data_IF_550071442452
#
_entry.id   IF_550071442452
#
_cell.length_a   1.000
_cell.length_b   1.000
_cell.length_c   1.000
_cell.angle_alpha   90.00
_cell.angle_beta   90.00
_cell.angle_gamma   90.00
#
_symmetry.space_group_name_H-M   'P 1'
#
loop_
_entity.id
_entity.type
_entity.pdbx_description
1 polymer ?
#
# COMPACT_ATOMS: atom_id res chain seq x y z
N UNK A 1 -43.05 -4.71 -31.62
CA UNK A 1 -41.64 -4.40 -31.28
C UNK A 1 -41.08 -5.76 -31.04
N UNK A 2 -40.29 -6.74 -31.66
CA UNK A 2 -40.09 -7.69 -31.17
C UNK A 2 -38.07 -7.20 -31.12
N UNK A 3 -37.67 -6.95 -30.43
CA UNK A 3 -36.12 -6.39 -30.15
C UNK A 3 -34.89 -7.93 -30.67
N UNK A 4 -34.44 -7.22 -31.79
CA UNK A 4 -33.52 -8.98 -32.34
C UNK A 4 -32.19 -8.68 -31.33
N UNK A 5 -32.40 -10.04 -31.31
CA UNK A 5 -31.41 -10.22 -30.47
C UNK A 5 -29.72 -10.38 -30.96
N UNK A 6 -29.12 -9.58 -29.93
CA UNK A 6 -27.76 -9.31 -29.96
C UNK A 6 -26.82 -10.16 -30.47
N UNK A 7 -25.90 -9.19 -31.68
CA UNK A 7 -25.17 -10.43 -32.35
C UNK A 7 -23.76 -10.78 -31.40
N UNK A 8 -22.87 -11.97 -31.96
CA UNK A 8 -21.54 -11.71 -30.81
C UNK A 8 -21.11 -10.85 -30.92
N UNK A 9 -20.13 -10.03 -31.87
CA UNK A 9 -20.13 -8.59 -31.50
C UNK A 9 -20.15 -8.23 -30.57
N UNK A 10 -21.66 -7.58 -30.87
CA UNK A 10 -21.92 -6.47 -29.35
C UNK A 10 -21.85 -7.34 -28.39
N UNK A 11 -22.75 -8.45 -28.04
CA UNK A 11 -22.18 -9.01 -26.83
C UNK A 11 -20.97 -9.39 -26.02
N UNK A 12 -19.29 -9.33 -27.19
CA UNK A 12 -18.38 -8.78 -26.69
C UNK A 12 -18.14 -7.96 -26.42
N UNK A 13 -17.96 -6.58 -27.38
CA UNK A 13 -17.89 -5.06 -27.04
C UNK A 13 -18.70 -4.83 -25.64
N UNK A 14 -20.30 -5.16 -25.02
CA UNK A 14 -20.63 -4.73 -24.37
C UNK A 14 -19.98 -5.40 -22.93
N UNK A 15 -19.62 -6.98 -22.72
CA UNK A 15 -18.55 -7.44 -22.18
C UNK A 15 -17.50 -6.85 -21.79
N UNK A 16 -16.83 -6.24 -23.15
CA UNK A 16 -15.31 -5.26 -23.03
C UNK A 16 -15.96 -4.15 -22.11
N UNK A 17 -17.05 -3.56 -22.45
CA UNK A 17 -17.15 -2.05 -21.95
C UNK A 17 -17.49 -2.67 -20.26
N UNK A 18 -18.00 -3.35 -19.39
CA UNK A 18 -18.66 -3.87 -18.37
C UNK A 18 -17.70 -3.70 -17.58
N UNK A 19 -16.78 -4.54 -18.13
CA UNK A 19 -15.43 -4.94 -17.58
C UNK A 19 -14.74 -3.63 -17.26
N UNK A 20 -14.72 -2.41 -18.06
CA UNK A 20 -13.68 -1.49 -18.16
C UNK A 20 -14.49 -0.67 -16.92
N UNK A 21 -15.82 -0.28 -17.33
CA UNK A 21 -16.58 0.09 -16.15
C UNK A 21 -16.61 -0.07 -14.88
N UNK A 22 -16.61 -1.77 -14.32
CA UNK A 22 -16.28 -2.07 -12.86
C UNK A 22 -14.98 -1.78 -12.54
N UNK A 23 -13.77 -2.21 -13.36
CA UNK A 23 -12.22 -1.67 -13.10
C UNK A 23 -12.34 -0.36 -12.32
N UNK A 24 -12.85 0.85 -13.17
CA UNK A 24 -12.64 1.91 -12.77
C UNK A 24 -13.15 2.14 -11.36
N UNK A 25 -14.49 1.96 -11.76
CA UNK A 25 -15.57 1.46 -10.26
C UNK A 25 -14.60 1.37 -8.93
N UNK A 26 -14.41 0.33 -9.18
CA UNK A 26 -13.14 -0.08 -7.94
C UNK A 26 -12.29 0.31 -7.27
N UNK A 27 -11.25 1.03 -9.06
CA UNK A 27 -10.13 1.92 -8.39
C UNK A 27 -10.80 3.11 -7.53
N UNK A 28 -11.78 4.15 -8.38
CA UNK A 28 -12.63 5.02 -7.48
C UNK A 28 -12.88 4.64 -6.31
N UNK A 29 -13.41 3.96 -6.12
CA UNK A 29 -13.97 3.28 -4.44
C UNK A 29 -12.45 3.16 -3.62
N UNK A 30 -11.51 2.57 -4.21
CA UNK A 30 -10.40 2.06 -3.54
C UNK A 30 -9.71 3.47 -2.52
N UNK A 31 -9.38 4.74 -3.65
CA UNK A 31 -9.31 5.70 -3.62
C UNK A 31 -9.61 6.50 -2.69
N UNK A 32 -11.18 6.29 -2.69
CA UNK A 32 -12.14 7.45 -1.89
C UNK A 32 -11.45 6.43 -0.39
N UNK A 33 -11.48 5.37 -0.24
CA UNK A 33 -11.22 4.50 0.91
C UNK A 33 -9.86 4.71 1.35
N UNK A 34 -9.38 4.94 0.59
CA UNK A 34 -7.24 5.27 1.31
C UNK A 34 -7.48 7.26 1.34
N UNK A 35 -8.52 7.75 0.85
CA UNK A 35 -8.39 8.99 0.88
C UNK A 35 -9.14 9.39 1.95
N UNK A 36 -10.01 8.80 2.70
CA UNK A 36 -10.47 8.91 4.10
C UNK A 36 -9.85 8.70 4.96
N UNK A 37 -9.29 7.16 5.30
CA UNK A 37 -8.02 7.01 6.28
C UNK A 37 -6.69 8.10 6.17
N UNK A 38 -5.91 8.54 4.96
CA UNK A 38 -5.14 9.62 5.41
C UNK A 38 -5.79 10.59 5.85
N UNK A 39 -6.57 11.48 5.25
CA UNK A 39 -7.71 12.28 6.18
C UNK A 39 -7.71 12.39 7.20
N UNK A 40 -7.95 11.24 8.07
CA UNK A 40 -7.79 10.39 9.52
C UNK A 40 -6.71 10.84 10.16
N UNK A 41 -5.88 10.27 9.27
CA UNK A 41 -4.51 10.32 10.16
C UNK A 41 -3.98 12.08 10.45
N UNK A 42 -4.29 12.62 9.59
CA UNK A 42 -3.55 14.06 9.27
C UNK A 42 -4.15 14.76 10.32
N UNK A 43 -5.93 14.42 10.23
CA UNK A 43 -6.48 15.51 11.67
C UNK A 43 -6.22 14.28 13.15
N UNK A 44 -5.93 13.72 13.00
CA UNK A 44 -5.46 12.82 14.71
C UNK A 44 -3.92 13.14 15.05
N UNK A 45 -3.19 13.46 13.62
CA UNK A 45 -1.77 14.44 14.13
C UNK A 45 -1.83 15.68 14.81
N UNK A 46 -2.81 16.65 14.42
CA UNK A 46 -2.75 17.90 14.79
C UNK A 46 -3.16 18.27 16.34
N UNK A 47 -4.15 16.97 16.82
CA UNK A 47 -4.75 17.43 18.50
C UNK A 47 -3.69 16.98 19.68
N UNK A 48 -2.73 16.34 19.36
CA UNK A 48 -2.08 15.83 20.48
C UNK A 48 -0.74 15.09 20.24
N UNK A 49 -0.27 14.27 21.16
CA UNK A 49 0.77 13.11 21.14
C UNK A 49 1.28 12.52 20.12
N UNK A 50 1.95 13.36 19.11
CA UNK A 50 2.13 12.31 17.77
C UNK A 50 3.32 11.33 17.88
N UNK A 51 3.83 10.09 17.65
CA UNK A 51 4.46 9.25 17.48
C UNK A 51 5.25 9.34 16.03
N UNK A 52 5.97 9.90 15.45
CA UNK A 52 6.25 9.83 14.28
C UNK A 52 7.76 8.59 14.12
N UNK A 53 7.18 7.36 13.58
CA UNK A 53 8.16 6.05 12.97
C UNK A 53 8.20 6.21 11.98
N UNK A 54 9.97 5.66 11.82
CA UNK A 54 10.73 6.19 11.00
C UNK A 54 10.37 4.40 10.53
N UNK A 55 10.38 5.00 8.93
CA UNK A 55 10.24 3.77 7.75
C UNK A 55 11.38 3.13 7.72
N UNK A 56 10.94 1.75 8.08
CA UNK A 56 11.91 0.29 8.03
C UNK A 56 13.02 0.50 6.35
N UNK A 57 14.13 0.05 6.63
CA UNK A 57 14.73 -0.02 5.46
C UNK A 57 13.93 -1.11 4.04
N UNK A 58 13.67 -2.34 4.63
CA UNK A 58 12.54 -3.05 4.02
C UNK A 58 11.24 -2.44 2.77
N UNK A 59 10.77 -1.57 3.40
CA UNK A 59 9.99 -0.56 2.14
C UNK A 59 10.18 0.01 1.56
N UNK A 60 11.54 0.12 1.51
CA UNK A 60 11.78 0.92 -0.03
C UNK A 60 12.32 -0.04 -0.93
N UNK A 61 13.39 -1.51 -0.23
CA UNK A 61 13.44 -2.73 -1.66
C UNK A 61 12.16 -3.14 -2.00
N UNK A 62 11.04 -2.85 -1.37
CA UNK A 62 9.58 -3.27 -1.41
C UNK A 62 8.97 -2.23 -2.79
N UNK A 63 9.56 -1.08 -2.70
CA UNK A 63 9.55 0.02 -3.83
C UNK A 63 9.77 -0.13 -5.11
N UNK A 64 11.15 -0.89 -5.13
CA UNK A 64 11.97 -0.86 -6.36
C UNK A 64 10.92 -1.90 -6.81
N UNK A 65 10.56 -3.68 -6.15
CA UNK A 65 9.90 -4.31 -6.48
C UNK A 65 8.91 -4.24 -7.04
N UNK A 66 8.03 -3.78 -6.61
CA UNK A 66 6.44 -3.07 -7.63
C UNK A 66 6.93 -2.20 -8.60
N UNK A 67 7.92 -1.22 -8.58
CA UNK A 67 8.12 -0.33 -9.76
C UNK A 67 8.77 -1.92 -11.05
N UNK A 68 9.34 -2.73 -10.53
CA UNK A 68 9.49 -3.51 -12.02
C UNK A 68 8.76 -4.66 -12.17
N UNK A 69 7.99 -5.17 -11.30
CA UNK A 69 6.51 -6.13 -11.52
C UNK A 69 5.81 -5.07 -12.56
N UNK A 70 5.69 -3.65 -12.01
CA UNK A 70 4.74 -2.73 -12.64
C UNK A 70 5.10 -2.74 -14.68
N UNK A 71 6.32 -2.74 -14.32
CA UNK A 71 7.07 -2.74 -15.66
C UNK A 71 6.77 -4.35 -16.21
N UNK A 72 6.98 -4.95 -15.56
CA UNK A 72 6.67 -6.34 -16.30
C UNK A 72 5.52 -6.72 -16.98
N UNK A 73 4.83 -6.40 -15.63
CA UNK A 73 3.14 -6.22 -16.20
C UNK A 73 2.74 -5.96 -17.53
N UNK A 74 3.28 -4.68 -17.79
CA UNK A 74 3.22 -3.59 -18.79
C UNK A 74 4.20 -4.43 -20.04
N UNK A 75 4.77 -4.99 -20.00
CA UNK A 75 5.65 -5.62 -21.12
C UNK A 75 4.13 -6.89 -21.19
N UNK A 76 3.93 -7.51 -20.61
CA UNK A 76 3.10 -8.50 -20.72
C UNK A 76 1.62 -8.00 -21.64
N UNK A 77 1.40 -7.57 -21.14
CA UNK A 77 -0.14 -6.31 -21.85
C UNK A 77 0.16 -6.31 -23.77
N UNK A 78 1.78 -5.40 -23.44
CA UNK A 78 2.25 -5.29 -24.26
C UNK A 78 2.22 -5.96 -25.91
N UNK A 79 3.04 -7.47 -25.30
CA UNK A 79 2.98 -8.57 -26.17
C UNK A 79 1.93 -8.81 -26.50
N UNK A 80 0.68 -9.16 -25.13
CA UNK A 80 -0.33 -9.28 -25.95
C UNK A 80 -1.21 -8.57 -27.44
N UNK A 81 -1.00 -7.22 -26.96
CA UNK A 81 -1.43 -6.25 -27.75
C UNK A 81 -0.61 -6.29 -29.47
N UNK A 82 0.59 -7.26 -29.41
CA UNK A 82 1.41 -7.00 -30.68
C UNK A 82 1.26 -8.83 -31.03
N UNK A 83 0.46 -9.83 -30.71
CA UNK A 83 0.14 -11.06 -31.23
C UNK A 83 1.50 -11.73 -30.58
N UNK A 84 1.97 -11.26 -29.42
CA UNK A 84 3.67 -12.27 -29.53
C UNK A 84 3.02 -13.18 -27.98
N UNK A 85 1.93 -14.53 -28.47
CA UNK A 85 1.76 -14.83 -27.11
C UNK A 85 2.42 -15.45 -26.35
N UNK A 86 3.86 -16.34 -26.69
CA UNK A 86 4.18 -17.08 -26.46
C UNK A 86 5.48 -16.49 -24.65
N UNK A 87 5.49 -15.13 -24.83
CA UNK A 87 6.20 -13.99 -23.62
C UNK A 87 5.04 -13.48 -23.07
N UNK A 88 4.13 -13.84 -22.80
CA UNK A 88 2.88 -13.05 -21.91
C UNK A 88 3.35 -14.05 -20.51
N UNK A 89 3.03 -15.37 -20.77
CA UNK A 89 3.16 -16.28 -19.45
C UNK A 89 4.48 -15.90 -18.44
N UNK A 90 5.71 -16.13 -19.22
CA UNK A 90 6.79 -15.58 -18.67
C UNK A 90 7.09 -14.00 -17.83
N UNK A 91 6.33 -13.42 -18.67
CA UNK A 91 6.09 -11.81 -18.12
C UNK A 91 5.68 -11.78 -16.80
N UNK A 92 4.11 -12.40 -16.50
CA UNK A 92 3.07 -12.67 -15.70
C UNK A 92 4.24 -13.02 -14.64
N UNK A 93 4.72 -14.56 -14.84
CA UNK A 93 5.51 -15.42 -13.80
C UNK A 93 6.37 -14.36 -13.06
N UNK A 94 7.33 -13.36 -13.74
CA UNK A 94 7.99 -12.60 -13.57
C UNK A 94 7.46 -11.75 -12.49
N UNK A 95 5.98 -10.78 -13.10
CA UNK A 95 5.12 -9.94 -12.09
C UNK A 95 5.07 -10.23 -11.31
N UNK A 96 4.29 -11.67 -10.89
CA UNK A 96 4.43 -12.81 -9.69
C UNK A 96 5.48 -12.83 -8.69
N UNK A 97 6.86 -13.17 -8.99
CA UNK A 97 7.58 -13.14 -8.80
C UNK A 97 8.36 -12.21 -7.72
N UNK A 98 8.03 -10.55 -8.60
CA UNK A 98 8.41 -9.52 -7.81
C UNK A 98 7.58 -9.23 -6.76
N UNK A 99 6.26 -9.72 -6.78
CA UNK A 99 5.24 -9.79 -6.18
C UNK A 99 5.23 -10.43 -4.95
N UNK A 100 5.74 -11.47 -4.58
CA UNK A 100 6.14 -12.18 -4.01
C UNK A 100 7.31 -11.53 -3.17
N UNK A 101 8.40 -10.73 -3.50
CA UNK A 101 9.70 -9.96 -3.14
C UNK A 101 8.99 -8.81 -2.44
N UNK A 102 7.90 -8.33 -2.95
CA UNK A 102 7.13 -7.19 -2.53
C UNK A 102 6.59 -7.17 -1.00
N UNK A 103 5.78 -8.60 -1.13
CA UNK A 103 5.39 -9.46 -0.06
C UNK A 103 6.08 -9.64 1.34
N UNK A 104 7.02 -10.29 0.90
CA UNK A 104 7.82 -10.70 1.88
C UNK A 104 8.84 -9.34 2.28
N UNK A 105 9.16 -8.45 1.42
CA UNK A 105 9.53 -7.30 2.36
C UNK A 105 8.83 -6.71 3.28
N UNK A 106 7.21 -6.65 2.70
CA UNK A 106 6.11 -5.94 3.37
C UNK A 106 6.70 -6.66 5.02
N UNK A 107 6.16 -7.84 5.29
CA UNK A 107 6.16 -8.74 6.65
C UNK A 107 7.65 -8.32 6.83
N UNK A 108 8.41 -8.44 6.46
CA UNK A 108 10.13 -7.93 7.31
C UNK A 108 10.09 -6.64 7.56
N UNK A 109 9.62 -5.57 6.97
CA UNK A 109 9.06 -4.29 7.53
C UNK A 109 8.08 -4.50 9.00
N UNK A 110 6.71 -4.91 8.79
CA UNK A 110 6.30 -5.21 9.63
C UNK A 110 6.90 -5.95 11.34
N UNK A 111 7.69 -6.66 10.66
CA UNK A 111 8.42 -7.13 11.84
C UNK A 111 9.21 -6.52 12.77
N UNK A 112 9.93 -5.73 11.74
CA UNK A 112 11.25 -4.98 12.26
C UNK A 112 10.02 -3.98 13.23
N UNK A 113 9.22 -3.13 12.38
CA UNK A 113 8.05 -2.54 13.67
C UNK A 113 7.84 -3.24 14.97
N UNK A 114 7.27 -4.25 14.79
CA UNK A 114 6.82 -4.79 16.12
C UNK A 114 7.84 -5.18 16.93
N UNK A 115 9.27 -5.59 16.58
CA UNK A 115 10.24 -5.76 17.17
C UNK A 115 10.65 -4.35 18.43
N UNK A 116 10.11 -3.23 17.60
CA UNK A 116 10.30 -1.62 18.13
C UNK A 116 9.36 -1.74 19.09
N UNK A 117 7.62 -2.52 18.94
CA UNK A 117 7.21 -2.49 20.12
C UNK A 117 6.10 -1.46 19.38
N UNK A 118 6.07 -1.48 18.29
CA UNK A 118 5.35 -0.86 17.01
C UNK A 118 3.89 -1.42 17.13
N UNK A 119 3.23 -1.35 17.86
CA UNK A 119 1.94 -2.89 17.24
C UNK A 119 0.71 -1.73 16.70
N UNK A 120 -0.59 -2.50 16.33
CA UNK A 120 -1.75 -2.03 16.43
C UNK A 120 -2.16 -1.30 17.53
N UNK A 121 -2.18 -1.71 18.49
CA UNK A 121 -2.41 -1.42 19.86
C UNK A 121 -1.87 -1.22 20.76
N UNK A 122 -1.06 -0.20 20.56
CA UNK A 122 0.32 0.27 21.52
C UNK A 122 0.30 1.68 22.47
N UNK A 123 0.81 1.74 23.63
CA UNK A 123 0.68 2.80 24.22
C UNK A 123 2.52 3.89 23.51
N UNK A 124 2.10 4.72 23.87
CA UNK A 124 3.44 5.68 23.22
C UNK A 124 4.46 5.30 23.96
N UNK A 125 4.85 5.02 25.08
CA UNK A 125 5.89 4.73 25.79
C UNK A 125 6.15 3.40 25.55
N UNK A 126 5.34 2.15 25.40
CA UNK A 126 5.52 0.64 24.56
C UNK A 126 6.47 0.06 23.49
N UNK A 127 7.55 1.47 23.30
CA UNK A 127 8.31 1.32 22.60
C UNK A 127 9.95 0.84 22.94
N UNK A 128 10.28 -0.14 21.93
CA UNK A 128 11.75 -0.69 22.19
C UNK A 128 12.86 -0.06 21.66
N UNK A 129 12.50 0.66 20.61
CA UNK A 129 13.27 1.62 19.22
C UNK A 129 13.97 2.55 20.22
N UNK A 130 15.10 2.96 19.33
CA UNK A 130 16.05 4.63 19.56
C UNK A 130 15.24 5.43 19.33
N UNK A 131 15.21 6.21 20.27
CA UNK A 131 14.49 7.60 20.32
C UNK A 131 15.34 8.35 19.21
N UNK A 132 15.14 9.45 18.22
CA UNK A 132 15.72 10.07 18.01
C UNK A 132 16.23 9.72 16.09
N UNK A 133 16.11 7.94 16.32
CA UNK A 133 16.53 7.67 15.02
C UNK A 133 15.27 6.46 14.54
N UNK A 134 14.64 5.80 15.16
CA UNK A 134 13.07 4.71 15.32
C UNK A 134 12.26 5.44 15.41
N UNK A 135 11.95 6.39 16.24
CA UNK A 135 10.95 7.01 16.62
C UNK A 135 11.19 8.62 17.08
N UNK A 136 10.03 9.19 17.25
CA UNK A 136 10.15 10.71 17.77
C UNK A 136 9.07 10.74 18.16
N UNK A 137 8.91 11.80 19.27
CA UNK A 137 7.52 12.22 19.97
C UNK A 137 7.07 13.60 19.38
N UNK A 138 6.32 13.91 19.01
CA UNK A 138 5.85 15.69 18.91
C UNK A 138 4.64 15.72 19.86
N UNK A 139 4.46 16.79 20.39
CA UNK A 139 3.50 17.37 20.87
C UNK A 139 3.42 19.24 20.64
N UNK A 140 1.98 19.33 19.58
CA UNK A 140 1.93 20.25 19.15
C UNK A 140 3.23 20.95 18.01
N UNK A 141 3.44 19.91 17.26
CA UNK A 141 4.47 20.09 16.41
C UNK A 141 5.92 20.42 16.45
N UNK A 142 6.10 20.11 17.50
CA UNK A 142 7.74 20.69 18.40
C UNK A 142 7.85 18.83 18.65
N UNK A 143 9.26 18.47 18.49
CA UNK A 143 9.64 17.17 19.07
C UNK A 143 9.80 17.41 21.02
N UNK A 144 9.54 16.63 21.53
CA UNK A 144 9.99 16.38 22.77
C UNK A 144 11.97 16.09 22.89
N UNK A 145 12.21 16.42 23.78
CA UNK A 145 13.45 16.06 24.53
C UNK A 145 13.52 15.15 25.63
N UNK A 146 14.24 13.85 25.25
CA UNK A 146 14.33 12.80 26.05
C UNK A 146 15.87 13.30 26.71
N UNK A 147 15.62 13.26 28.41
CA UNK A 147 16.76 13.61 29.06
C UNK A 147 16.55 12.70 29.86
N UNK A 148 17.53 12.09 31.11
CA UNK A 148 17.45 11.18 32.73
C UNK A 148 16.13 10.08 32.28
N UNK A 149 15.59 9.63 30.88
CA UNK A 149 14.49 8.46 30.86
C UNK A 149 13.32 9.70 30.90
N UNK A 150 13.38 10.65 30.96
CA UNK A 150 11.83 11.65 31.19
C UNK A 150 11.98 12.75 29.53
N UNK A 151 10.53 12.79 29.17
CA UNK A 151 10.15 13.56 28.05
C UNK A 151 9.95 14.70 28.45
N UNK A 152 10.29 15.83 28.05
CA UNK A 152 10.13 17.27 28.47
C UNK A 152 9.54 17.84 26.89
N UNK A 153 8.98 19.17 27.11
CA UNK A 153 8.83 20.37 25.88
C UNK A 153 10.31 21.09 25.75
N UNK A 154 10.54 21.12 24.39
CA UNK A 154 11.44 21.86 24.29
C UNK A 154 11.74 23.34 24.61
N UNK A 155 10.80 23.98 25.00
CA UNK A 155 10.92 25.27 26.03
C UNK A 155 10.71 24.92 27.29
N UNK A 156 10.92 23.88 27.85
CA UNK A 156 11.09 23.82 29.50
C UNK A 156 13.24 23.47 29.43
N UNK A 157 13.72 24.52 29.66
CA UNK A 157 15.22 24.47 29.53
C UNK A 157 15.36 23.93 31.05
N UNK A 158 14.51 23.84 32.15
CA UNK A 158 14.92 23.29 32.99
C UNK A 158 14.45 21.82 33.77
N UNK A 159 13.74 21.42 32.58
CA UNK A 159 13.14 19.83 32.70
C UNK A 159 12.54 19.54 34.26
N UNK A 160 11.33 20.60 34.75
CA UNK A 160 10.70 20.59 35.66
C UNK A 160 9.65 19.91 35.34
N UNK A 161 8.71 19.68 34.34
CA UNK A 161 7.70 19.16 33.78
C UNK A 161 8.02 17.94 33.13
N UNK A 162 8.11 16.65 33.57
CA UNK A 162 7.98 14.99 32.79
C UNK A 162 6.84 15.18 32.52
N UNK A 163 6.72 14.68 31.16
CA UNK A 163 5.55 14.61 30.78
C UNK A 163 5.22 12.62 30.36
N UNK A 164 5.85 11.98 31.20
CA UNK A 164 5.75 10.64 31.41
C UNK A 164 4.58 10.02 31.68
N UNK A 165 4.01 10.78 32.97
CA UNK A 165 2.73 9.99 33.39
C UNK A 165 1.95 10.63 32.09
N UNK A 166 1.50 11.63 31.98
CA UNK A 166 1.00 11.60 30.53
C UNK A 166 1.04 10.91 29.08
N UNK A 167 2.67 10.57 28.78
CA UNK A 167 2.41 10.06 27.94
C UNK A 167 2.08 8.20 27.83
N UNK A 168 2.12 8.04 29.54
CA UNK A 168 1.79 6.41 29.60
C UNK A 168 0.09 6.09 29.56
N UNK A 169 -0.66 7.00 29.34
CA UNK A 169 -1.89 6.83 29.56
C UNK A 169 -1.80 7.04 28.00
N UNK A 170 -1.23 7.70 26.96
CA UNK A 170 -1.31 7.86 26.03
C UNK A 170 -1.11 6.48 24.94
N UNK A 171 -2.27 6.44 23.89
CA UNK A 171 -1.92 5.84 22.77
C UNK A 171 -1.32 5.56 22.02
N UNK A 172 -0.21 4.96 21.44
CA UNK A 172 0.31 5.45 19.75
C UNK A 172 -0.51 4.96 18.43
N UNK A 173 -1.44 6.16 18.83
CA UNK A 173 -2.45 6.27 17.76
C UNK A 173 -1.66 6.02 16.01
N UNK A 174 -0.17 7.03 15.69
CA UNK A 174 -0.01 6.54 14.38
C UNK A 174 0.79 5.31 13.94
N UNK A 175 0.91 4.76 14.95
CA UNK A 175 0.88 3.15 14.81
C UNK A 175 -0.29 1.86 14.09
N UNK A 176 -1.04 2.81 14.81
CA UNK A 176 -2.81 1.89 14.71
C UNK A 176 -2.55 2.87 13.41
N UNK A 177 -3.01 3.89 12.91
CA UNK A 177 -3.08 4.16 11.57
C UNK A 177 -2.25 3.69 10.38
N UNK A 178 -0.45 3.84 10.95
CA UNK A 178 0.66 2.86 10.06
C UNK A 178 -0.25 1.45 9.60
N UNK A 179 -0.91 0.22 10.99
CA UNK A 179 -1.10 -0.55 10.42
C UNK A 179 -2.25 -0.73 9.46
N UNK A 180 -3.15 0.29 9.93
CA UNK A 180 -4.35 0.23 8.98
C UNK A 180 -4.21 0.67 7.63
N UNK A 181 -3.53 1.55 7.34
CA UNK A 181 -3.31 1.73 5.69
C UNK A 181 -2.33 1.01 5.06
N UNK A 182 -1.42 0.14 5.76
CA UNK A 182 -0.49 -0.87 5.15
C UNK A 182 -1.44 -2.47 5.11
N UNK A 183 -2.33 -2.06 6.15
CA UNK A 183 -2.64 -3.77 6.29
C UNK A 183 -4.16 -3.30 5.38
N UNK A 184 -4.81 -2.93 5.26
CA UNK A 184 -5.44 -2.19 4.12
C UNK A 184 -5.00 -2.61 2.37
N UNK A 185 -3.93 -1.80 2.57
CA UNK A 185 -3.18 -1.86 1.32
C UNK A 185 -2.62 -3.32 0.82
N UNK A 186 -1.72 -4.70 1.80
CA UNK A 186 -2.09 -5.92 1.86
C UNK A 186 -3.05 -7.04 1.48
N UNK A 187 -4.30 -6.24 1.66
CA UNK A 187 -5.28 -6.95 1.88
C UNK A 187 -5.96 -6.88 0.08
N UNK A 188 -5.22 -5.65 -0.47
CA UNK A 188 -6.01 -5.29 -1.73
C UNK A 188 -5.08 -6.01 -2.83
N UNK A 189 -3.94 -5.85 -2.46
CA UNK A 189 -2.68 -7.07 -3.16
C UNK A 189 -2.91 -8.36 -3.01
N UNK A 190 -3.66 -9.27 -2.03
CA UNK A 190 -3.71 -10.36 -2.02
C UNK A 190 -5.02 -10.56 -3.16
N UNK A 191 -5.93 -9.77 -3.46
CA UNK A 191 -6.77 -9.66 -5.00
C UNK A 191 -5.69 -9.62 -5.80
N UNK A 192 -5.14 -8.62 -5.76
CA UNK A 192 -4.12 -8.70 -6.81
C UNK A 192 -3.02 -9.49 -7.32
N UNK A 193 -2.94 -10.62 -6.64
CA UNK A 193 -2.00 -11.57 -6.46
C UNK A 193 -3.09 -13.05 -7.20
N UNK A 194 -4.25 -13.19 -6.40
CA UNK A 194 -4.96 -13.84 -7.18
C UNK A 194 -5.94 -13.58 -8.55
N UNK A 195 -5.57 -12.35 -8.71
CA UNK A 195 -5.84 -12.04 -10.39
C UNK A 195 -4.82 -12.31 -11.26
N UNK A 196 -3.34 -12.14 -10.89
CA UNK A 196 -2.14 -12.49 -11.25
C UNK A 196 -2.02 -13.91 -11.83
N UNK A 197 -2.21 -14.58 -10.67
CA UNK A 197 -2.64 -16.38 -10.98
C UNK A 197 -3.64 -16.59 -11.59
N UNK A 198 -4.97 -16.14 -12.03
CA UNK A 198 -5.98 -16.19 -13.09
C UNK A 198 -5.31 -15.77 -14.52
N UNK A 199 -4.61 -14.36 -14.37
CA UNK A 199 -4.18 -14.49 -15.54
C UNK A 199 -3.09 -15.49 -16.22
N UNK A 200 -1.92 -15.68 -15.30
CA UNK A 200 -1.32 -16.59 -15.61
C UNK A 200 -1.57 -18.00 -16.52
N UNK A 201 -2.90 -18.80 -15.47
CA UNK A 201 -3.33 -19.51 -15.84
C UNK A 201 -4.37 -19.49 -17.55
N UNK A 202 -4.65 -18.21 -17.26
CA UNK A 202 -5.15 -17.91 -18.53
C UNK A 202 -4.52 -17.56 -20.21
N UNK A 203 -2.78 -17.42 -19.80
CA UNK A 203 -1.81 -16.88 -20.25
C UNK A 203 -1.10 -18.53 -21.01
N UNK A 204 -1.12 -19.68 -20.01
CA UNK A 204 -0.84 -20.59 -20.31
C UNK A 204 -1.57 -21.58 -21.42
N UNK A 205 -3.07 -21.08 -21.37
CA UNK A 205 -4.04 -22.02 -22.25
C UNK A 205 -3.73 -21.00 -23.68
N UNK A 206 -3.15 -20.40 -23.79
CA UNK A 206 -2.89 -19.42 -24.92
C UNK A 206 -4.54 -18.53 -25.10
N UNK A 207 -5.10 -18.24 -24.24
CA UNK A 207 -6.10 -17.66 -24.16
C UNK A 207 -6.39 -16.27 -24.97
N UNK A 208 -5.03 -15.43 -24.63
CA UNK A 208 -4.95 -14.00 -24.66
C UNK A 208 -4.13 -13.89 -26.59
N UNK A 209 -5.72 -13.15 -27.16
CA UNK A 209 -4.92 -13.10 -28.29
C UNK A 209 -5.36 -11.37 -28.56
N UNK A 210 -4.62 -10.59 -30.22
CA UNK A 210 -4.78 -9.38 -29.95
C UNK A 210 -6.15 -9.08 -29.83
N UNK A 211 -7.10 -9.78 -29.98
CA UNK A 211 -8.35 -9.41 -30.08
C UNK A 211 -9.39 -9.44 -28.48
N UNK A 212 -8.41 -10.58 -28.30
CA UNK A 212 -9.07 -11.17 -26.55
C UNK A 212 -8.24 -11.06 -25.43
N UNK A 213 -7.97 -9.47 -25.07
CA UNK A 213 -6.91 -9.66 -23.99
C UNK A 213 -7.81 -8.43 -23.09
N UNK A 214 -8.73 -8.64 -23.28
CA UNK A 214 -9.97 -7.68 -21.95
C UNK A 214 -9.14 -8.16 -20.19
N UNK A 215 -8.86 -9.31 -19.79
CA UNK A 215 -8.80 -9.53 -18.97
C UNK A 215 -7.84 -9.15 -18.45
N UNK A 216 -6.72 -9.72 -19.21
CA UNK A 216 -5.28 -8.67 -19.29
C UNK A 216 -5.52 -7.61 -18.99
N UNK A 217 -5.67 -6.69 -19.69
CA UNK A 217 -5.93 -5.20 -19.23
C UNK A 217 -6.60 -4.89 -18.60
N UNK A 218 -7.93 -5.41 -17.54
CA UNK A 218 -8.08 -4.89 -16.43
C UNK A 218 -6.84 -5.23 -15.37
N UNK A 219 -6.97 -7.00 -15.30
CA UNK A 219 -5.76 -6.79 -14.22
C UNK A 219 -4.54 -6.11 -14.25
N UNK A 220 -3.71 -5.30 -15.13
CA UNK A 220 -2.51 -5.18 -15.56
C UNK A 220 -2.99 -3.33 -14.95
N UNK A 221 -3.90 -3.37 -15.45
CA UNK A 221 -4.64 -1.53 -14.71
C UNK A 221 -4.65 -1.39 -13.43
N UNK A 222 -5.28 -3.00 -12.64
CA UNK A 222 -5.28 -2.88 -11.36
C UNK A 222 -4.19 -3.35 -10.35
N UNK A 223 -3.38 -3.31 -11.60
CA UNK A 223 -2.19 -4.34 -10.55
C UNK A 223 -1.23 -3.00 -10.66
N UNK A 224 -1.25 -1.89 -11.78
CA UNK A 224 -0.23 -0.60 -12.00
C UNK A 224 -1.33 0.50 -10.71
N UNK A 225 -2.39 0.18 -10.66
CA UNK A 225 -3.08 1.02 -9.53
C UNK A 225 -2.37 0.66 -8.12
N UNK A 226 -2.76 -0.69 -7.66
CA UNK A 226 -1.78 -1.08 -6.45
C UNK A 226 -0.37 -0.88 -6.24
N UNK A 227 0.29 -0.74 -6.75
CA UNK A 227 1.74 -0.09 -7.08
C UNK A 227 1.92 1.31 -7.14
N UNK A 228 1.30 1.87 -8.02
CA UNK A 228 0.75 4.07 -7.24
C UNK A 228 0.34 3.98 -6.15
N UNK A 229 -0.28 3.30 -5.75
CA UNK A 229 -1.59 3.14 -4.41
C UNK A 229 -0.12 3.03 -3.02
N UNK A 230 0.63 2.38 -3.64
CA UNK A 230 1.59 1.66 -2.65
C UNK A 230 2.90 3.22 -2.57
N UNK A 231 3.36 3.63 -3.64
CA UNK A 231 4.31 4.50 -3.81
C UNK A 231 3.75 5.97 -3.34
N UNK A 232 2.22 6.30 -3.08
CA UNK A 232 1.67 7.42 -2.64
C UNK A 232 1.87 7.21 -1.02
N UNK A 233 1.09 5.77 -0.65
CA UNK A 233 1.47 5.80 0.77
C UNK A 233 3.15 5.43 1.79
N UNK A 234 3.94 4.97 0.82
CA UNK A 234 5.22 5.38 1.01
C UNK A 234 5.58 6.73 1.25
N UNK A 235 5.37 7.21 0.33
CA UNK A 235 5.62 9.24 0.42
C UNK A 235 4.89 9.94 1.05
N UNK A 236 3.52 9.43 1.85
CA UNK A 236 2.95 9.99 2.53
C UNK A 236 3.53 9.57 4.03
N UNK A 237 3.82 8.34 4.61
CA UNK A 237 3.88 8.15 6.07
C UNK A 237 5.66 8.19 5.73
N UNK A 238 6.39 8.87 4.72
CA UNK A 238 8.02 9.74 4.85
C UNK A 238 8.19 10.99 4.75
N UNK A 239 7.05 11.53 4.34
CA UNK A 239 7.13 13.06 4.61
C UNK A 239 6.17 13.84 5.02
N UNK A 240 4.61 13.62 5.99
CA UNK A 240 3.88 13.59 6.82
C UNK A 240 4.02 12.92 8.01
N UNK A 241 4.60 14.17 8.84
CA UNK A 241 5.39 13.89 10.56
C UNK A 241 5.01 15.34 11.17
#
# INVERSE_FOLDING_TARGET
MTLEPFTPEELKARAMRVRRMITWMIIVAIVMFFAGLTSAYVVSMSGGYWVDIAVPQPFWISTAAIIASSLSAYLALRSARTGKTGSIAALLVATLLLGLVFTWSQFKGWKELTTKGNFLVSKVLDNNGVYGVDYTIRFQGKALVLEDGQFYLPDDHAHLKPLNADLDEQKNTSSSFFYALTGAHLAHLFFGLVSLLVMIGMALRKRYTAEDHAGLWSGVTYWHFLGVLWVYLLSFLVFVH
#
